data_IF_279021532544
#
_entry.id   IF_279021532544
#
_cell.length_a   1.000
_cell.length_b   1.000
_cell.length_c   1.000
_cell.angle_alpha   90.00
_cell.angle_beta   90.00
_cell.angle_gamma   90.00
#
_symmetry.space_group_name_H-M   'P 1'
#
loop_
_entity.id
_entity.type
_entity.pdbx_description
1 polymer ?
#
# COMPACT_ATOMS: atom_id res chain seq x y z
N UNK A 1 11.91 14.93 12.18
CA UNK A 1 11.64 14.44 10.76
C UNK A 1 12.45 12.92 11.19
N UNK A 2 11.13 12.15 11.30
CA UNK A 2 11.15 10.66 11.46
C UNK A 2 10.99 9.92 10.44
N UNK A 3 12.16 9.13 10.54
CA UNK A 3 12.65 8.67 9.15
C UNK A 3 12.24 6.88 9.27
N UNK A 4 11.41 5.92 8.57
CA UNK A 4 11.00 4.41 9.09
C UNK A 4 12.43 3.79 7.72
N UNK A 5 12.37 2.79 8.29
CA UNK A 5 13.00 1.52 7.38
C UNK A 5 12.11 0.88 7.21
N UNK A 6 12.34 0.91 5.31
CA UNK A 6 10.86 0.26 4.10
C UNK A 6 12.19 -0.84 3.66
N UNK A 7 10.95 -2.06 2.87
CA UNK A 7 11.41 -2.86 2.30
C UNK A 7 10.40 -2.91 1.52
N UNK A 8 10.33 -2.70 0.06
CA UNK A 8 9.61 -2.32 -0.69
C UNK A 8 8.37 -3.82 -1.11
N UNK A 9 9.69 -4.80 -0.91
CA UNK A 9 8.45 -5.91 -1.03
C UNK A 9 8.27 -7.44 0.46
N UNK A 10 7.79 -5.80 1.33
CA UNK A 10 7.31 -6.90 2.32
C UNK A 10 5.53 -6.13 2.76
N UNK A 11 5.20 -6.76 2.13
CA UNK A 11 3.55 -6.33 2.31
C UNK A 11 2.97 -6.38 4.03
N UNK A 12 3.43 -7.12 4.69
CA UNK A 12 3.49 -6.69 6.50
C UNK A 12 3.71 -5.47 7.03
N UNK A 13 5.40 -4.86 5.90
CA UNK A 13 5.13 -3.82 6.35
C UNK A 13 4.27 -2.44 6.49
N UNK A 14 3.84 -2.36 4.88
CA UNK A 14 2.73 -1.78 4.59
C UNK A 14 1.49 -1.69 5.19
N UNK A 15 1.30 -3.12 5.24
CA UNK A 15 -0.12 -3.06 6.25
C UNK A 15 0.07 -2.39 7.80
N UNK A 16 1.21 -2.55 7.95
CA UNK A 16 1.08 -1.92 9.47
C UNK A 16 1.41 -0.64 9.45
N UNK A 17 2.37 -0.13 8.56
CA UNK A 17 1.97 1.50 8.38
C UNK A 17 0.60 2.22 7.58
N UNK A 18 0.35 1.59 7.04
CA UNK A 18 -0.98 2.09 6.10
C UNK A 18 -2.32 2.32 7.18
N UNK A 19 -2.47 0.99 8.20
CA UNK A 19 -3.18 0.86 9.49
C UNK A 19 -3.24 1.57 10.54
N UNK A 20 -1.40 2.43 10.90
CA UNK A 20 -1.38 3.03 11.95
C UNK A 20 -1.37 4.49 11.78
N UNK A 21 -2.46 4.85 10.15
CA UNK A 21 -2.53 6.19 10.11
C UNK A 21 -4.17 6.31 9.71
N UNK A 22 -4.40 7.32 10.36
CA UNK A 22 -5.86 7.64 9.90
C UNK A 22 -6.28 8.39 8.48
N UNK A 23 -6.07 7.79 7.77
CA UNK A 23 -6.31 7.67 5.92
C UNK A 23 -7.64 8.05 4.84
N UNK A 24 -8.03 8.90 4.73
CA UNK A 24 -8.78 9.66 4.33
C UNK A 24 -9.25 9.74 2.74
N UNK A 25 -10.56 9.35 1.83
CA UNK A 25 -10.34 9.35 0.58
C UNK A 25 -10.27 10.94 0.05
N UNK A 26 -9.49 10.74 -0.93
CA UNK A 26 -8.98 12.01 -1.50
C UNK A 26 -8.33 12.57 -1.05
N UNK A 27 -7.54 12.39 0.08
CA UNK A 27 -6.12 12.78 0.01
C UNK A 27 -5.04 12.22 -0.20
N UNK A 28 -4.26 13.37 -0.04
CA UNK A 28 -2.48 12.83 -0.63
C UNK A 28 -1.47 13.08 0.82
N UNK A 29 -0.94 11.15 1.11
CA UNK A 29 0.11 11.62 2.08
C UNK A 29 1.35 11.77 1.59
N UNK A 30 2.28 12.01 2.65
CA UNK A 30 3.44 11.89 2.45
C UNK A 30 4.46 11.52 3.37
N UNK A 31 5.31 10.50 3.22
CA UNK A 31 5.92 10.02 4.17
C UNK A 31 7.79 10.24 3.75
N UNK A 32 9.03 9.95 4.56
CA UNK A 32 10.36 9.45 4.52
C UNK A 32 10.00 8.13 4.59
N UNK A 33 10.94 7.58 3.59
CA UNK A 33 11.26 6.03 3.76
C UNK A 33 12.40 5.87 3.77
N UNK A 34 13.45 5.08 4.49
CA UNK A 34 14.38 4.75 4.20
C UNK A 34 14.56 3.37 3.67
N UNK A 35 14.85 3.11 2.52
CA UNK A 35 15.21 1.91 1.81
C UNK A 35 16.46 1.01 1.66
N UNK A 36 17.29 -0.02 2.76
CA UNK A 36 18.46 -0.31 2.76
C UNK A 36 19.36 -0.72 1.60
N UNK A 37 18.42 -1.50 0.77
CA UNK A 37 19.00 -1.61 -0.39
C UNK A 37 19.70 -1.16 -1.56
N UNK A 38 19.21 0.05 -2.00
CA UNK A 38 19.39 1.25 -2.09
C UNK A 38 20.57 2.04 -1.49
N UNK A 39 20.72 2.07 0.02
CA UNK A 39 21.10 3.04 0.60
C UNK A 39 20.70 4.74 0.91
N UNK A 40 19.28 4.89 0.74
CA UNK A 40 18.95 6.37 0.38
C UNK A 40 17.52 6.24 0.89
N UNK A 41 17.38 7.82 1.44
CA UNK A 41 16.16 8.49 1.76
C UNK A 41 14.99 8.24 0.26
N UNK A 42 14.26 8.03 0.27
CA UNK A 42 12.92 8.30 -0.56
C UNK A 42 11.28 9.19 0.13
N UNK A 43 10.81 10.51 -0.15
CA UNK A 43 9.68 10.58 -0.49
C UNK A 43 8.51 10.19 -0.93
N UNK A 44 7.99 9.28 0.03
CA UNK A 44 6.47 8.24 -0.56
C UNK A 44 5.57 9.39 -0.72
N UNK A 45 4.81 9.18 -1.66
CA UNK A 45 3.76 9.73 -2.04
C UNK A 45 2.48 9.07 -2.37
N UNK A 46 1.46 9.10 -0.95
CA UNK A 46 0.46 8.31 -1.38
C UNK A 46 -0.84 9.09 -1.40
N UNK A 47 -1.55 8.45 -2.70
CA UNK A 47 -3.18 8.95 -2.88
C UNK A 47 -3.40 7.94 -2.54
N UNK A 48 -4.99 8.63 -1.75
CA UNK A 48 -6.40 7.27 -0.98
C UNK A 48 -7.29 7.44 -2.24
N UNK A 49 -7.94 6.90 -2.86
CA UNK A 49 -8.81 7.26 -3.97
C UNK A 49 -9.87 7.06 -3.27
N UNK A 50 -10.66 8.08 -4.41
CA UNK A 50 -12.10 8.21 -4.04
C UNK A 50 -13.04 6.69 -4.32
N UNK A 51 -13.93 6.59 -3.28
CA UNK A 51 -14.62 5.61 -3.17
C UNK A 51 -14.08 4.21 -3.49
N UNK A 52 -15.03 2.84 -3.22
CA UNK A 52 -14.39 1.87 -3.46
C UNK A 52 -13.95 1.37 -4.98
N UNK A 53 -13.19 0.33 -4.79
CA UNK A 53 -12.61 -0.29 -6.19
C UNK A 53 -13.09 -1.96 -6.04
N UNK A 54 -13.43 -2.50 -6.63
CA UNK A 54 -13.64 -4.05 -6.77
C UNK A 54 -12.44 -4.80 -7.24
N UNK A 55 -12.14 -5.96 -6.15
CA UNK A 55 -11.17 -6.69 -6.57
C UNK A 55 -11.64 -7.98 -5.98
N UNK A 56 -11.48 -9.01 -7.25
CA UNK A 56 -11.82 -10.25 -6.73
C UNK A 56 -10.71 -11.26 -6.34
N UNK A 57 -10.93 -11.89 -5.64
CA UNK A 57 -9.98 -12.91 -4.66
C UNK A 57 -10.70 -13.97 -4.56
N UNK A 58 -10.05 -15.18 -4.94
CA UNK A 58 -10.58 -16.22 -4.97
C UNK A 58 -12.10 -16.77 -5.65
N UNK A 59 -12.74 -15.49 -6.49
CA UNK A 59 -13.85 -15.79 -7.18
C UNK A 59 -15.21 -14.90 -6.49
N UNK A 60 -14.80 -14.01 -4.85
CA UNK A 60 -15.45 -13.81 -3.95
C UNK A 60 -14.96 -12.19 -4.29
N UNK A 61 -15.54 -10.67 -4.71
CA UNK A 61 -15.88 -9.54 -4.77
C UNK A 61 -15.81 -8.83 -3.57
N UNK A 62 -14.63 -8.01 -3.63
CA UNK A 62 -14.37 -7.35 -2.29
C UNK A 62 -14.37 -5.38 -2.31
N UNK A 63 -14.90 -4.77 -1.98
CA UNK A 63 -14.87 -3.40 -2.17
C UNK A 63 -14.36 -2.97 -1.41
N UNK A 64 -13.07 -2.76 -2.28
CA UNK A 64 -11.52 -2.13 -1.02
C UNK A 64 -11.44 -0.41 -1.36
N UNK A 65 -10.85 0.05 -0.52
CA UNK A 65 -10.56 1.57 -0.68
C UNK A 65 -8.89 1.24 -1.28
N UNK A 66 -8.63 2.09 -2.56
CA UNK A 66 -7.10 1.86 -2.86
C UNK A 66 -6.67 2.92 -3.12
N UNK A 67 -5.18 2.65 -2.13
CA UNK A 67 -4.26 3.61 -1.84
C UNK A 67 -3.05 3.76 -3.12
N UNK A 68 -2.54 4.70 -3.61
CA UNK A 68 -1.61 4.40 -4.32
C UNK A 68 -0.18 5.13 -4.27
N UNK A 69 1.10 4.49 -4.34
CA UNK A 69 2.58 5.33 -3.78
C UNK A 69 2.49 5.27 -5.25
N UNK A 70 3.14 6.60 -5.57
CA UNK A 70 3.65 7.33 -7.01
C UNK A 70 4.78 7.17 -7.33
N UNK A 71 6.16 6.76 -6.14
CA UNK A 71 7.60 6.61 -6.89
C UNK A 71 7.87 5.42 -6.75
N UNK A 72 7.15 4.31 -5.96
CA UNK A 72 7.40 3.02 -6.71
C UNK A 72 6.56 2.01 -7.22
N UNK A 73 5.87 2.70 -7.63
CA UNK A 73 4.48 1.68 -8.10
C UNK A 73 3.98 0.69 -7.94
N UNK A 74 3.48 1.24 -6.44
CA UNK A 74 3.02 0.13 -5.48
C UNK A 74 1.57 0.47 -5.33
N UNK A 75 0.42 -0.22 -5.24
CA UNK A 75 -0.61 -0.03 -5.35
C UNK A 75 -1.46 -0.84 -3.85
N UNK A 76 -1.87 -0.64 -3.26
CA UNK A 76 -2.48 -1.27 -1.80
C UNK A 76 -4.26 -1.34 -1.90
N UNK A 77 -4.47 -2.48 -1.43
CA UNK A 77 -6.13 -2.73 -1.67
C UNK A 77 -6.24 -2.65 -0.27
N UNK A 78 -7.35 -2.18 0.51
CA UNK A 78 -7.46 -1.99 1.94
C UNK A 78 -8.68 -2.58 1.83
N UNK A 79 -9.45 -3.74 2.49
CA UNK A 79 -10.88 -4.06 2.87
C UNK A 79 -11.13 -4.17 4.22
N UNK A 80 -11.95 -3.53 5.22
CA UNK A 80 -12.23 -3.43 6.23
C UNK A 80 -11.11 -3.09 7.47
N UNK A 81 -10.29 -1.98 6.63
CA UNK A 81 -9.01 -1.79 7.60
C UNK A 81 -8.28 -2.65 7.25
N UNK A 82 -8.18 -3.67 6.35
CA UNK A 82 -6.65 -4.57 6.39
C UNK A 82 -6.34 -4.55 5.28
N UNK A 83 -5.39 -4.67 5.16
CA UNK A 83 -4.39 -5.03 3.51
C UNK A 83 -4.25 -6.13 3.41
N UNK A 84 -5.82 -6.57 1.92
CA UNK A 84 -5.88 -7.49 1.34
C UNK A 84 -4.90 -7.81 0.09
N UNK A 85 -4.70 -6.96 -0.42
CA UNK A 85 -3.67 -7.07 -1.72
C UNK A 85 -2.09 -5.79 -1.67
N UNK A 86 -1.60 -6.38 -2.20
CA UNK A 86 -0.31 -5.25 -2.47
C UNK A 86 0.17 -5.83 -4.10
N UNK A 87 0.03 -4.87 -5.00
CA UNK A 87 0.49 -4.65 -6.77
C UNK A 87 2.18 -3.60 -6.11
N UNK A 88 2.74 -4.71 -7.22
CA UNK A 88 3.89 -3.78 -7.34
C UNK A 88 3.75 -3.52 -9.00
N UNK A 89 3.59 -2.78 -9.71
CA UNK A 89 3.59 -3.26 -11.46
C UNK A 89 4.81 -2.46 -11.84
N UNK A 90 5.78 -2.49 -11.43
CA UNK A 90 6.89 -1.95 -11.94
C UNK A 90 7.88 -3.20 -11.58
N UNK A 91 6.95 -4.26 -10.91
CA UNK A 91 8.22 -5.77 -11.16
C UNK A 91 6.95 -6.69 -11.23
N UNK A 92 6.29 -6.04 -11.54
CA UNK A 92 4.78 -7.63 -12.14
C UNK A 92 4.90 -8.30 -10.57
N UNK A 93 4.30 -8.14 -9.90
CA UNK A 93 4.58 -9.13 -8.53
C UNK A 93 2.67 -8.48 -8.03
N UNK A 94 2.49 -9.32 -7.19
CA UNK A 94 1.21 -9.31 -6.68
C UNK A 94 1.42 -10.11 -5.46
N UNK A 95 1.37 -9.45 -4.75
CA UNK A 95 1.32 -10.00 -2.62
C UNK A 95 -0.62 -10.03 -2.66
N UNK A 96 -0.64 -11.06 -2.21
CA UNK A 96 -2.56 -11.24 -2.06
C UNK A 96 -2.44 -12.09 -0.47
N UNK A 97 -3.02 -11.59 0.22
CA UNK A 97 -3.53 -12.27 1.62
C UNK A 97 -4.60 -13.41 1.41
N UNK A 98 -4.18 -14.51 1.46
CA UNK A 98 -5.21 -15.50 2.00
C UNK A 98 -6.16 -15.41 3.06
N UNK A 99 -7.66 -15.33 2.27
CA UNK A 99 -9.00 -14.95 2.99
C UNK A 99 -9.39 -16.38 3.68
N UNK A 100 -9.91 -16.93 4.70
CA UNK A 100 -10.07 -18.23 4.88
C UNK A 100 -11.33 -18.25 5.93
#
# INVERSE_FOLDING_TARGET
>A
DDAFLVENNMPGFWDILLRSTELKEGQRYKAQAYIPQGGRMFDLEFYVNEGTKPLTIDGDEYACTLIQESKLSLSFYMYEGELVQMRDTGQDIIFQKIIG
#
